data_IF_036438437017
#
_entry.id   IF_036438437017
#
_cell.length_a   1.000
_cell.length_b   1.000
_cell.length_c   1.000
_cell.angle_alpha   90.00
_cell.angle_beta   90.00
_cell.angle_gamma   90.00
#
_symmetry.space_group_name_H-M   'P 1'
#
loop_
_entity.id
_entity.type
_entity.pdbx_description
1 polymer ?
#
# COMPACT_ATOMS: atom_id res chain seq x y z
N UNK A 1 2.61 34.80 -26.02
CA UNK A 1 2.65 33.75 -25.27
C UNK A 1 2.00 33.40 -24.37
N UNK A 2 1.56 34.35 -23.60
CA UNK A 2 0.01 34.39 -22.62
C UNK A 2 -0.88 33.41 -23.71
N UNK A 3 -1.32 33.47 -24.59
CA UNK A 3 -2.50 33.17 -25.53
C UNK A 3 -2.17 31.10 -25.83
N UNK A 4 -0.45 31.36 -26.31
CA UNK A 4 0.22 29.35 -26.07
C UNK A 4 -0.14 29.22 -25.05
N UNK A 5 -0.14 29.58 -23.85
CA UNK A 5 0.15 29.08 -22.49
C UNK A 5 -1.90 28.68 -22.13
N UNK A 6 -2.34 29.70 -22.55
CA UNK A 6 -3.73 29.43 -22.30
C UNK A 6 -4.65 28.81 -23.46
N UNK A 7 -4.12 28.59 -24.47
CA UNK A 7 -4.41 27.38 -25.37
C UNK A 7 -4.79 26.11 -24.76
N UNK A 8 -3.05 25.99 -24.75
CA UNK A 8 -2.58 24.50 -24.24
C UNK A 8 -3.33 24.12 -22.56
N UNK A 9 -3.00 24.96 -21.76
CA UNK A 9 -3.97 24.90 -20.39
C UNK A 9 -5.30 24.29 -20.09
N UNK A 10 -6.15 25.14 -21.73
CA UNK A 10 -7.62 24.61 -21.51
C UNK A 10 -7.60 22.93 -22.08
N UNK A 11 -6.83 22.85 -23.22
CA UNK A 11 -6.82 22.09 -23.81
C UNK A 11 -6.42 20.67 -22.78
N UNK A 12 -5.31 20.65 -22.19
CA UNK A 12 -4.78 19.78 -21.02
C UNK A 12 -6.22 19.62 -20.27
N UNK A 13 -6.78 20.36 -19.72
CA UNK A 13 -7.71 20.00 -18.28
C UNK A 13 -8.98 19.70 -19.06
N UNK A 14 -9.50 19.78 -20.73
CA UNK A 14 -10.48 19.30 -21.52
C UNK A 14 -10.52 18.03 -21.35
N UNK A 15 -8.73 17.45 -21.68
CA UNK A 15 -8.64 16.30 -22.08
C UNK A 15 -8.12 15.24 -20.77
N UNK A 16 -8.24 15.97 -19.39
CA UNK A 16 -7.84 14.97 -18.20
C UNK A 16 -9.30 15.13 -17.65
N UNK A 17 -10.25 15.55 -17.96
CA UNK A 17 -11.56 15.19 -17.40
C UNK A 17 -11.98 13.64 -17.69
N UNK A 18 -11.82 13.15 -18.89
CA UNK A 18 -12.26 11.66 -19.05
C UNK A 18 -11.76 10.88 -18.29
N UNK A 19 -10.06 10.50 -18.44
CA UNK A 19 -9.73 10.17 -17.31
C UNK A 19 -9.65 10.30 -15.80
N UNK A 20 -10.14 11.54 -15.33
CA UNK A 20 -10.54 11.72 -14.15
C UNK A 20 -11.67 11.25 -13.88
N UNK A 21 -12.74 11.08 -14.51
CA UNK A 21 -13.96 10.30 -14.47
C UNK A 21 -13.92 8.71 -14.05
N UNK A 22 -13.19 8.11 -15.49
CA UNK A 22 -12.95 6.98 -14.92
C UNK A 22 -11.73 6.25 -13.76
N UNK A 23 -11.14 6.94 -13.68
CA UNK A 23 -10.38 7.30 -12.28
C UNK A 23 -11.32 6.95 -10.90
N UNK A 24 -11.90 7.87 -10.98
CA UNK A 24 -12.88 8.40 -9.57
C UNK A 24 -14.04 7.32 -9.99
N UNK A 25 -14.53 7.48 -10.88
CA UNK A 25 -15.92 6.67 -10.68
C UNK A 25 -15.78 5.07 -11.10
N UNK A 26 -14.76 4.32 -10.95
CA UNK A 26 -14.50 3.00 -11.74
C UNK A 26 -14.53 2.58 -10.08
N UNK A 27 -13.91 2.65 -8.99
CA UNK A 27 -13.71 1.98 -7.56
C UNK A 27 -14.90 2.36 -7.17
N UNK A 28 -15.98 3.72 -7.49
CA UNK A 28 -16.87 3.79 -6.85
C UNK A 28 -18.35 3.03 -7.46
N UNK A 29 -17.88 2.52 -8.46
CA UNK A 29 -19.13 1.50 -9.53
C UNK A 29 -18.92 0.62 -8.88
N UNK A 30 -17.42 0.23 -8.26
CA UNK A 30 -16.74 -1.36 -8.08
C UNK A 30 -17.90 -1.64 -6.53
N UNK A 31 -17.83 -0.50 -5.77
CA UNK A 31 -18.63 -0.47 -4.85
C UNK A 31 -20.16 0.00 -4.13
N UNK A 32 -20.94 0.63 -4.80
CA UNK A 32 -21.92 0.97 -5.07
C UNK A 32 -22.83 0.10 -5.60
N UNK A 33 -22.78 -0.36 -6.92
CA UNK A 33 -23.02 -1.30 -8.06
C UNK A 33 -23.63 -2.90 -6.81
N UNK A 34 -22.54 -3.21 -6.92
CA UNK A 34 -22.68 -4.71 -5.91
C UNK A 34 -23.48 -4.51 -4.23
N UNK A 35 -23.28 -3.36 -3.78
CA UNK A 35 -23.69 -2.60 -2.81
C UNK A 35 -25.52 -2.41 -3.20
N UNK A 36 -25.97 -2.06 -3.91
CA UNK A 36 -27.04 -1.95 -4.79
C UNK A 36 -28.09 -3.54 -4.62
N UNK A 37 -27.25 -4.22 -5.17
CA UNK A 37 -27.51 -5.83 -5.37
C UNK A 37 -27.66 -6.50 -4.14
N UNK A 38 -27.22 -6.03 -2.99
CA UNK A 38 -27.40 -6.72 -2.02
C UNK A 38 -26.37 -7.88 -1.79
N UNK A 39 -25.27 -7.69 -2.12
CA UNK A 39 -23.78 -7.97 -1.79
C UNK A 39 -23.22 -7.97 -0.48
N UNK A 40 -22.62 -9.25 -0.49
CA UNK A 40 -22.21 -8.53 1.58
C UNK A 40 -21.04 -7.88 1.24
N UNK A 41 -20.47 -6.97 1.82
CA UNK A 41 -19.69 -5.64 2.52
C UNK A 41 -18.11 -6.50 2.45
N UNK A 42 -17.73 -7.58 2.88
CA UNK A 42 -16.65 -8.42 2.91
C UNK A 42 -16.72 -9.05 1.20
N UNK A 43 -17.22 -9.32 0.38
CA UNK A 43 -16.85 -9.38 -0.89
C UNK A 43 -16.63 -8.17 -1.85
N UNK A 44 -17.44 -7.44 -1.37
CA UNK A 44 -16.86 -6.12 -2.27
C UNK A 44 -16.02 -5.32 -1.45
N UNK A 45 -15.73 -5.37 -0.46
CA UNK A 45 -13.89 -5.32 -0.30
C UNK A 45 -12.88 -5.71 -0.62
N UNK A 46 -13.03 -7.39 -0.64
CA UNK A 46 -12.30 -8.28 -1.91
C UNK A 46 -12.28 -7.64 -3.36
N UNK A 47 -13.19 -7.57 -3.88
CA UNK A 47 -13.78 -7.03 -5.01
C UNK A 47 -12.56 -5.86 -5.37
N UNK A 48 -13.00 -4.70 -4.10
CA UNK A 48 -12.37 -3.47 -4.65
C UNK A 48 -10.90 -3.81 -4.20
N UNK A 49 -9.94 -3.91 -3.09
CA UNK A 49 -9.14 -4.62 -2.90
C UNK A 49 -8.16 -4.92 -4.11
N UNK A 50 -9.20 -6.27 -4.99
CA UNK A 50 -8.72 -6.61 -6.28
C UNK A 50 -7.94 -5.60 -7.17
N UNK A 51 -9.04 -5.28 -7.47
CA UNK A 51 -8.92 -4.11 -8.12
C UNK A 51 -7.27 -2.91 -8.08
N UNK A 52 -7.88 -2.21 -6.32
CA UNK A 52 -6.47 -1.25 -6.61
C UNK A 52 -5.63 -2.34 -6.46
N UNK A 53 -5.63 -3.23 -6.59
CA UNK A 53 -3.93 -4.41 -6.55
C UNK A 53 -3.47 -5.05 -7.95
N UNK A 54 -4.54 -4.93 -9.02
CA UNK A 54 -4.21 -4.73 -10.06
C UNK A 54 -4.09 -3.11 -10.89
N UNK A 55 -5.01 -2.32 -10.70
CA UNK A 55 -4.38 -0.66 -10.83
C UNK A 55 -3.04 -0.52 -10.81
N UNK A 56 -2.48 -1.05 -9.35
CA UNK A 56 -1.51 -0.44 -9.02
C UNK A 56 -0.12 -1.27 -9.53
N UNK A 57 -0.25 -2.24 -9.36
CA UNK A 57 0.64 -3.35 -10.22
C UNK A 57 0.74 -2.56 -11.57
N UNK A 58 -0.14 -3.08 -12.36
CA UNK A 58 -0.33 -2.89 -13.89
C UNK A 58 0.15 -1.48 -14.04
N UNK A 59 -0.26 -0.39 -13.20
CA UNK A 59 -0.16 1.34 -13.62
C UNK A 59 1.56 1.32 -13.04
N UNK A 60 1.68 0.69 -12.47
CA UNK A 60 3.62 1.02 -11.87
C UNK A 60 4.70 0.35 -13.28
N UNK A 61 3.88 -0.77 -13.92
CA UNK A 61 4.83 -1.30 -14.79
C UNK A 61 4.37 -0.31 -15.90
N UNK A 62 3.26 0.09 -16.47
CA UNK A 62 3.36 0.44 -17.52
C UNK A 62 3.96 1.96 -17.61
N UNK A 63 3.45 3.04 -16.28
CA UNK A 63 4.70 4.07 -16.21
C UNK A 63 5.76 3.86 -16.09
N UNK A 64 6.60 2.67 -15.89
CA UNK A 64 8.03 2.57 -16.37
C UNK A 64 8.71 1.82 -17.36
N UNK A 65 7.47 1.42 -18.20
CA UNK A 65 7.47 1.11 -19.79
C UNK A 65 7.54 2.74 -20.26
N UNK A 66 6.42 3.42 -20.22
CA UNK A 66 6.11 4.71 -21.01
C UNK A 66 8.01 5.35 -20.66
N UNK A 67 7.97 6.04 -19.02
CA UNK A 67 9.55 6.15 -18.79
C UNK A 67 10.77 5.98 -19.62
N UNK A 68 10.64 4.89 -19.62
CA UNK A 68 11.79 3.98 -19.83
C UNK A 68 12.53 4.04 -21.69
N UNK A 69 10.55 3.98 -22.21
CA UNK A 69 10.80 4.14 -23.72
C UNK A 69 11.10 5.24 -24.63
N UNK A 70 9.93 6.21 -23.76
CA UNK A 70 10.44 7.96 -23.83
C UNK A 70 12.26 8.31 -23.98
N UNK A 71 12.63 7.71 -22.58
CA UNK A 71 14.35 8.34 -22.40
C UNK A 71 15.22 7.94 -23.07
N UNK A 72 14.64 6.93 -23.59
CA UNK A 72 15.53 5.46 -24.87
C UNK A 72 15.82 6.51 -26.15
N UNK A 73 14.57 6.83 -26.57
CA UNK A 73 14.27 7.92 -28.02
C UNK A 73 15.09 9.18 -27.74
N UNK A 74 14.81 9.71 -27.00
CA UNK A 74 15.66 11.43 -26.41
C UNK A 74 17.01 10.86 -25.93
N UNK A 75 17.25 9.85 -25.90
CA UNK A 75 19.43 9.22 -25.79
C UNK A 75 19.44 9.23 -26.99
N UNK A 76 19.07 8.27 -28.06
CA UNK A 76 19.48 7.89 -29.62
C UNK A 76 19.13 9.13 -30.14
N UNK A 77 18.24 10.06 -29.82
CA UNK A 77 18.49 11.50 -30.38
C UNK A 77 19.80 12.43 -30.09
N UNK A 78 20.11 12.11 -29.10
CA UNK A 78 21.36 12.67 -28.96
C UNK A 78 22.35 12.33 -29.25
N UNK A 79 22.79 10.92 -29.01
CA UNK A 79 23.74 10.42 -29.70
C UNK A 79 23.80 10.52 -30.68
N UNK A 80 23.42 10.63 -31.93
CA UNK A 80 22.99 10.83 -33.49
C UNK A 80 23.86 12.41 -33.05
N UNK A 81 22.99 13.61 -32.47
CA UNK A 81 23.74 14.88 -32.33
C UNK A 81 25.35 14.99 -31.97
N UNK A 82 25.28 14.14 -31.22
CA UNK A 82 27.04 14.00 -30.69
C UNK A 82 27.98 12.77 -31.75
N UNK A 83 27.34 12.21 -32.20
CA UNK A 83 28.10 11.30 -33.50
C UNK A 83 28.20 9.65 -32.95
N UNK A 84 27.56 9.05 -33.84
CA UNK A 84 27.72 7.03 -33.44
C UNK A 84 28.22 6.49 -34.50
N UNK A 85 29.43 6.00 -34.24
CA UNK A 85 29.55 5.11 -35.32
C UNK A 85 28.83 3.95 -35.10
N UNK A 86 28.08 3.45 -36.29
CA UNK A 86 27.59 2.66 -37.06
C UNK A 86 27.73 1.60 -38.22
N UNK A 87 28.65 0.55 -37.92
CA UNK A 87 28.87 -0.36 -39.36
C UNK A 87 30.56 0.31 -39.56
N UNK A 88 30.88 0.85 -38.94
CA UNK A 88 32.42 1.53 -39.25
C UNK A 88 32.33 2.51 -39.90
N UNK A 89 31.16 3.68 -40.42
CA UNK A 89 30.58 5.03 -40.38
C UNK A 89 30.23 5.89 -39.62
N UNK A 90 31.00 6.92 -39.22
CA UNK A 90 30.39 7.83 -37.85
C UNK A 90 29.18 8.39 -38.61
N UNK A 91 28.29 8.67 -37.76
CA UNK A 91 27.04 9.22 -38.54
C UNK A 91 26.54 10.17 -37.42
N UNK A 92 26.00 11.71 -38.09
CA UNK A 92 25.61 12.40 -37.49
C UNK A 92 24.31 13.02 -37.70
N UNK A 93 24.27 14.37 -36.63
CA UNK A 93 22.88 14.95 -37.07
C UNK A 93 22.60 15.18 -38.51
N UNK A 94 21.35 15.12 -38.92
CA UNK A 94 20.86 15.16 -40.54
C UNK A 94 20.86 14.04 -40.98
N UNK A 95 21.62 12.93 -40.54
CA UNK A 95 21.66 11.78 -41.02
C UNK A 95 20.20 10.81 -41.20
N UNK A 96 19.84 10.14 -42.17
CA UNK A 96 18.57 9.29 -41.79
C UNK A 96 18.37 8.40 -40.81
N UNK A 97 19.49 7.76 -40.14
CA UNK A 97 18.90 7.74 -38.48
C UNK A 97 19.03 8.61 -37.58
N UNK A 98 19.13 9.77 -37.93
CA UNK A 98 18.81 11.08 -36.82
C UNK A 98 17.51 11.06 -36.95
N UNK A 99 17.50 11.23 -38.33
CA UNK A 99 15.75 11.90 -38.87
C UNK A 99 14.37 11.14 -37.91
N UNK A 100 14.92 9.48 -38.36
CA UNK A 100 14.19 8.29 -37.43
C UNK A 100 14.86 8.59 -35.60
N UNK A 101 16.13 8.43 -34.85
CA UNK A 101 14.97 8.72 -33.80
C UNK A 101 14.56 9.82 -33.85
N UNK A 102 14.58 11.19 -34.22
CA UNK A 102 14.08 12.22 -34.04
C UNK A 102 12.33 12.21 -34.30
N UNK A 103 12.06 11.35 -34.90
CA UNK A 103 10.23 10.43 -35.24
C UNK A 103 10.25 9.68 -33.84
N UNK A 104 11.05 8.65 -33.66
CA UNK A 104 10.79 8.50 -32.40
C UNK A 104 10.68 8.86 -31.17
N UNK A 105 11.64 9.70 -30.77
CA UNK A 105 11.39 11.23 -29.59
C UNK A 105 10.38 11.89 -29.51
N UNK A 106 9.87 11.83 -31.01
CA UNK A 106 8.51 12.83 -31.06
C UNK A 106 7.33 11.99 -30.42
N UNK A 107 7.10 10.66 -30.41
CA UNK A 107 6.26 9.77 -29.75
C UNK A 107 6.85 9.44 -28.21
N UNK A 108 8.21 9.21 -28.02
CA UNK A 108 8.30 8.85 -26.95
C UNK A 108 8.60 10.41 -26.02
N UNK A 109 8.44 11.70 -26.05
CA UNK A 109 8.65 13.03 -25.31
C UNK A 109 7.27 12.81 -24.47
N UNK A 110 6.09 12.53 -24.78
CA UNK A 110 4.38 12.19 -24.60
C UNK A 110 5.13 10.79 -23.39
N UNK A 111 5.44 10.14 -23.78
CA UNK A 111 5.49 8.95 -22.93
C UNK A 111 6.27 9.31 -21.29
N UNK A 112 7.50 9.78 -21.55
CA UNK A 112 8.16 10.43 -20.61
C UNK A 112 7.45 11.41 -19.83
N UNK A 113 7.26 12.96 -20.39
CA UNK A 113 6.87 13.84 -20.00
C UNK A 113 5.32 14.13 -19.68
N UNK A 114 4.35 13.43 -19.84
CA UNK A 114 3.13 13.75 -20.29
C UNK A 114 2.70 12.19 -19.57
N UNK A 115 2.38 11.09 -20.09
CA UNK A 115 1.53 9.66 -19.96
C UNK A 115 2.55 9.14 -18.66
N UNK A 116 3.29 8.90 -18.72
CA UNK A 116 4.14 8.43 -17.55
C UNK A 116 4.01 8.88 -16.10
N UNK A 117 4.54 10.24 -15.87
CA UNK A 117 3.89 10.88 -14.85
C UNK A 117 2.88 11.55 -14.66
N UNK A 118 1.76 11.01 -15.71
CA UNK A 118 0.13 10.83 -15.23
C UNK A 118 -0.09 9.82 -14.53
N UNK A 119 0.70 8.87 -15.02
CA UNK A 119 -0.02 7.02 -14.28
C UNK A 119 0.35 7.30 -12.92
N UNK A 120 1.45 7.77 -12.50
CA UNK A 120 1.62 8.24 -11.08
C UNK A 120 0.84 9.21 -10.06
N UNK A 121 0.02 10.03 -10.76
CA UNK A 121 -0.92 10.96 -10.14
C UNK A 121 -2.29 9.93 -10.06
N UNK A 122 -2.78 8.85 -11.07
CA UNK A 122 -3.90 7.99 -11.76
C UNK A 122 -3.86 7.11 -10.28
N UNK A 123 -2.59 6.10 -10.68
CA UNK A 123 -2.74 5.04 -9.02
C UNK A 123 -3.09 6.01 -7.91
N UNK A 124 -2.23 7.45 -7.53
CA UNK A 124 -2.53 8.03 -6.24
C UNK A 124 -4.10 8.20 -6.03
N UNK A 125 -5.00 8.59 -6.91
CA UNK A 125 -6.31 8.94 -6.75
C UNK A 125 -7.10 7.76 -6.95
N UNK A 126 -6.62 6.72 -7.69
CA UNK A 126 -7.22 5.58 -7.14
C UNK A 126 -7.33 4.47 -5.80
N UNK A 127 -5.84 4.81 -5.40
CA UNK A 127 -5.61 4.66 -3.62
C UNK A 127 -6.66 5.06 -2.74
N UNK A 128 -6.57 6.69 -2.82
CA UNK A 128 -7.13 7.52 -2.06
C UNK A 128 -8.54 7.31 -2.38
N UNK A 129 -9.20 6.60 -3.04
CA UNK A 129 -10.64 6.72 -3.28
C UNK A 129 -10.78 5.09 -2.31
N UNK A 130 -10.20 4.36 -2.88
CA UNK A 130 -10.09 3.14 -2.14
C UNK A 130 -9.95 3.32 -0.58
N UNK A 131 -9.11 4.19 0.04
CA UNK A 131 -9.04 4.69 1.37
C UNK A 131 -9.99 5.06 2.02
N UNK A 132 -10.72 6.15 1.41
CA UNK A 132 -12.07 6.98 1.61
C UNK A 132 -13.17 5.86 1.56
N UNK A 133 -13.75 5.01 0.68
CA UNK A 133 -14.39 3.86 0.50
C UNK A 133 -14.42 2.96 1.53
N UNK A 134 -13.25 2.41 2.23
CA UNK A 134 -12.75 1.10 2.91
C UNK A 134 -13.75 1.09 4.22
N UNK A 135 -13.73 2.52 5.27
CA UNK A 135 -14.21 2.30 6.65
C UNK A 135 -15.96 2.14 6.03
N UNK A 136 -16.38 2.64 4.75
CA UNK A 136 -17.70 2.70 4.48
C UNK A 136 -18.11 1.05 4.25
N UNK A 137 -17.21 0.34 4.03
CA UNK A 137 -17.04 -1.30 4.08
C UNK A 137 -17.24 -2.44 5.09
N UNK A 138 -16.54 -1.92 5.81
CA UNK A 138 -15.80 -2.41 7.04
C UNK A 138 -16.81 -2.14 8.30
N UNK A 139 -17.78 -1.40 8.28
CA UNK A 139 -19.18 -1.63 9.28
C UNK A 139 -18.19 -0.64 10.31
N UNK A 140 -19.18 -0.15 11.24
CA UNK A 140 -18.51 0.15 12.63
C UNK A 140 -17.81 -0.91 13.59
N UNK A 141 -17.38 -1.76 13.18
CA UNK A 141 -16.46 -2.76 14.50
C UNK A 141 -14.94 -2.33 14.43
N UNK A 142 -14.88 -1.30 15.23
CA UNK A 142 -13.27 -1.17 15.53
C UNK A 142 -13.43 -2.53 16.38
N UNK A 143 -13.68 -3.42 16.38
CA UNK A 143 -12.89 -4.82 16.71
C UNK A 143 -11.76 -4.92 15.69
N UNK A 144 -10.57 -5.01 16.12
CA UNK A 144 -9.53 -5.06 15.17
C UNK A 144 -9.10 -6.80 14.94
N UNK A 145 -9.50 -7.36 14.16
CA UNK A 145 -9.94 -7.95 13.25
C UNK A 145 -8.32 -8.02 12.36
N UNK A 146 -7.09 -8.03 13.67
CA UNK A 146 -5.46 -8.39 12.97
C UNK A 146 -5.37 -9.33 11.73
N UNK A 147 -5.24 -9.01 10.58
CA UNK A 147 -4.67 -9.77 10.11
C UNK A 147 -4.24 -11.18 10.51
N UNK A 148 -4.79 -12.47 10.86
CA UNK A 148 -4.09 -13.72 11.42
C UNK A 148 -3.89 -14.43 10.17
N UNK A 149 -2.78 -14.27 9.48
CA UNK A 149 -2.12 -15.55 9.15
C UNK A 149 -0.73 -15.12 9.16
N UNK A 150 -0.09 -14.86 10.25
CA UNK A 150 1.15 -15.58 11.33
C UNK A 150 0.32 -15.94 12.58
N UNK A 151 0.67 -16.82 13.05
CA UNK A 151 0.77 -17.52 14.36
C UNK A 151 0.86 -16.80 15.53
N UNK A 152 0.00 -15.89 15.36
CA UNK A 152 -0.01 -14.82 16.69
C UNK A 152 -0.26 -15.57 18.18
N UNK A 153 0.96 -15.81 18.76
CA UNK A 153 0.44 -16.39 20.36
C UNK A 153 0.02 -15.51 21.47
N UNK A 154 -1.34 -14.55 21.09
CA UNK A 154 -1.48 -13.81 22.37
C UNK A 154 -1.58 -13.97 24.15
N UNK A 155 -0.56 -13.47 24.82
CA UNK A 155 -0.53 -14.18 25.58
C UNK A 155 -1.26 -12.84 27.04
N UNK A 156 -2.41 -12.97 27.35
CA UNK A 156 -3.20 -12.01 28.48
C UNK A 156 -2.21 -12.13 29.56
N UNK A 157 -2.01 -11.59 30.78
CA UNK A 157 -1.62 -11.78 31.74
C UNK A 157 -1.95 -10.55 33.31
N UNK A 158 -2.97 -11.48 33.48
CA UNK A 158 -3.64 -10.18 34.70
C UNK A 158 -3.09 -10.79 35.92
N UNK A 159 -2.80 -10.10 36.60
CA UNK A 159 -2.37 -10.03 38.51
C UNK A 159 -3.29 -8.85 39.15
N UNK A 160 -4.13 -9.75 39.96
CA UNK A 160 -4.53 -9.34 41.06
C UNK A 160 -3.58 -9.66 42.77
N UNK A 161 -3.08 -8.67 43.21
CA UNK A 161 -2.42 -8.74 44.11
C UNK A 161 -3.17 -8.22 45.78
N UNK A 162 -3.36 -9.18 46.85
CA UNK A 162 -4.13 -9.00 48.02
C UNK A 162 -2.69 -8.63 49.10
N UNK A 163 -2.88 -7.27 49.65
CA UNK A 163 -2.08 -7.48 50.48
C UNK A 163 -2.43 -7.67 52.07
N UNK A 164 -2.25 -8.31 53.02
CA UNK A 164 -2.29 -8.00 54.59
C UNK A 164 -2.13 -7.32 54.89
N UNK A 165 -2.74 -6.34 55.64
CA UNK A 165 -2.44 -5.21 56.31
C UNK A 165 -1.39 -5.51 57.52
N UNK A 166 -0.40 -6.11 58.06
CA UNK A 166 0.59 -6.47 58.80
C UNK A 166 1.48 -6.99 58.78
N UNK A 167 1.67 -7.71 57.53
CA UNK A 167 3.26 -8.41 57.05
C UNK A 167 3.37 -8.12 55.88
N UNK A 168 4.55 -7.75 55.65
CA UNK A 168 5.46 -7.62 53.88
C UNK A 168 5.17 -8.69 53.08
N UNK A 169 4.02 -9.80 53.72
CA UNK A 169 3.38 -10.96 52.74
C UNK A 169 2.39 -10.13 51.90
N UNK A 170 2.39 -11.11 50.55
CA UNK A 170 1.64 -10.73 49.45
C UNK A 170 1.62 -11.96 49.24
N UNK A 171 -0.32 -12.33 48.71
CA UNK A 171 -0.56 -13.45 48.06
C UNK A 171 -0.84 -12.65 46.71
N UNK A 172 -0.38 -12.71 45.54
CA UNK A 172 -0.83 -12.63 44.14
C UNK A 172 -1.56 -13.76 43.42
N UNK A 173 -2.52 -13.45 42.84
CA UNK A 173 -3.10 -14.58 42.18
C UNK A 173 -2.91 -14.05 40.85
N UNK A 174 -1.93 -14.71 39.99
CA UNK A 174 -1.65 -14.55 38.42
C UNK A 174 -2.36 -15.65 37.03
N UNK A 175 -2.91 -14.79 36.61
CA UNK A 175 -3.74 -15.57 35.30
C UNK A 175 -3.20 -15.38 34.06
N UNK A 176 -2.85 -16.45 33.69
CA UNK A 176 -2.20 -16.30 32.29
C UNK A 176 -3.21 -16.84 30.87
N UNK A 177 -3.79 -16.06 30.47
CA UNK A 177 -4.73 -16.76 29.18
C UNK A 177 -4.17 -16.13 27.76
N UNK A 178 -4.04 -17.50 27.26
CA UNK A 178 -3.15 -18.17 26.07
C UNK A 178 -3.74 -18.48 25.08
N UNK A 179 -4.40 -17.67 24.10
CA UNK A 179 -5.32 -17.68 22.83
C UNK A 179 -4.16 -18.17 21.28
N UNK A 180 -4.10 -19.28 20.81
CA UNK A 180 -4.14 -19.80 19.72
C UNK A 180 -4.85 -20.45 19.08
N UNK A 181 -5.00 -19.67 17.82
CA UNK A 181 -6.06 -19.94 16.91
C UNK A 181 -7.37 -20.26 17.24
N UNK A 182 -8.11 -19.01 17.91
CA UNK A 182 -9.31 -19.28 18.76
C UNK A 182 -9.59 -20.14 19.65
N UNK A 183 -8.59 -20.58 20.25
CA UNK A 183 -8.87 -21.58 21.48
C UNK A 183 -8.11 -20.83 22.74
N UNK A 184 -8.98 -20.68 23.29
CA UNK A 184 -8.21 -19.44 24.55
C UNK A 184 -7.92 -21.02 25.62
N UNK A 185 -6.83 -20.60 26.68
CA UNK A 185 -6.44 -21.57 27.40
C UNK A 185 -6.17 -20.78 28.46
N UNK A 186 -6.68 -20.61 29.82
CA UNK A 186 -6.23 -20.00 31.15
C UNK A 186 -5.51 -20.66 32.12
N UNK A 187 -4.46 -20.55 32.61
CA UNK A 187 -3.78 -21.26 33.71
C UNK A 187 -3.91 -20.41 34.97
N UNK A 188 -3.85 -20.89 36.07
CA UNK A 188 -3.81 -19.74 37.02
C UNK A 188 -2.57 -20.27 38.12
N UNK A 189 -2.40 -19.47 38.54
CA UNK A 189 -1.60 -19.76 39.61
C UNK A 189 -1.31 -19.01 41.31
N UNK A 190 -1.14 -19.32 42.32
CA UNK A 190 -1.60 -18.49 43.52
C UNK A 190 0.36 -18.50 43.78
N UNK A 191 0.76 -17.33 43.76
CA UNK A 191 2.21 -16.73 44.43
C UNK A 191 2.45 -16.65 46.16
N UNK A 192 2.54 -16.84 46.84
CA UNK A 192 2.95 -15.83 48.39
C UNK A 192 4.32 -15.57 48.60
N UNK A 193 4.55 -14.78 49.05
CA UNK A 193 5.63 -14.23 48.95
C UNK A 193 5.85 -12.72 49.85
N UNK A 194 7.51 -12.07 50.21
CA UNK A 194 7.65 -11.01 49.79
C UNK A 194 7.49 -10.37 48.34
N UNK A 195 6.42 -8.76 48.16
CA UNK A 195 6.39 -8.41 47.00
C UNK A 195 7.38 -8.65 45.67
N UNK A 196 8.85 -8.20 46.59
CA UNK A 196 10.07 -8.64 45.36
C UNK A 196 10.14 -10.01 45.08
N UNK A 197 10.06 -11.15 45.83
CA UNK A 197 9.94 -12.48 45.45
C UNK A 197 8.71 -12.44 44.65
N UNK A 198 7.89 -12.10 45.19
CA UNK A 198 6.40 -12.50 43.87
C UNK A 198 6.46 -11.93 42.80
N UNK A 199 6.94 -10.72 42.54
CA UNK A 199 7.04 -10.06 41.28
C UNK A 199 8.59 -10.82 40.45
N UNK A 200 9.51 -11.04 41.18
CA UNK A 200 10.96 -12.06 40.39
C UNK A 200 10.13 -13.86 40.12
N UNK A 201 9.19 -14.11 40.69
CA UNK A 201 8.39 -14.70 40.58
C UNK A 201 7.78 -15.31 38.82
N UNK A 202 6.82 -14.02 39.22
CA UNK A 202 6.11 -13.26 38.04
C UNK A 202 6.70 -13.27 36.60
N UNK A 203 7.45 -12.71 36.48
CA UNK A 203 8.75 -12.43 35.37
C UNK A 203 9.30 -13.37 35.39
N UNK A 204 9.64 -14.23 35.90
CA UNK A 204 9.93 -15.93 35.72
C UNK A 204 8.99 -17.08 34.68
N UNK A 205 8.00 -16.78 35.27
CA UNK A 205 6.75 -17.42 34.91
C UNK A 205 6.43 -16.83 33.29
N UNK A 206 6.20 -15.31 33.45
CA UNK A 206 6.30 -14.74 32.04
C UNK A 206 7.24 -15.17 30.60
N UNK A 207 8.23 -15.31 31.70
CA UNK A 207 9.82 -15.17 29.88
C UNK A 207 9.55 -16.64 29.67
N UNK A 208 9.25 -17.79 30.84
CA UNK A 208 9.28 -19.01 30.03
C UNK A 208 8.17 -19.29 29.37
N UNK A 209 6.87 -18.81 29.20
CA UNK A 209 5.64 -18.81 28.73
C UNK A 209 5.77 -18.13 27.44
N UNK A 210 6.69 -16.97 27.55
CA UNK A 210 7.13 -16.61 26.12
C UNK A 210 8.43 -17.28 25.27
N UNK A 211 8.57 -18.34 25.81
CA UNK A 211 9.34 -19.13 24.85
C UNK A 211 9.14 -20.40 24.41
N UNK A 212 8.16 -20.88 25.10
CA UNK A 212 6.92 -21.95 24.72
C UNK A 212 5.93 -21.61 23.60
#
# INVERSE_FOLDING_TARGET
YDKCVAISTQASLKEMMLPGIITIGTPILITVLPMLMGMDNQAIAEMLGGYMAGVTVSGVLWAIFQNNAGGAWDNAKKSFEAGVEINGEMTYKGSDAHKASVTGDTVGDPFKDTSGPSMNILIKLTCLIGLVIAPILGGHSAESNHVDDVTSKEIKVSVDMQSNDEADDVTAKVTISTNINGNETSEEFEIDGSKDEVMEKIDKIVKDKKQD
#
